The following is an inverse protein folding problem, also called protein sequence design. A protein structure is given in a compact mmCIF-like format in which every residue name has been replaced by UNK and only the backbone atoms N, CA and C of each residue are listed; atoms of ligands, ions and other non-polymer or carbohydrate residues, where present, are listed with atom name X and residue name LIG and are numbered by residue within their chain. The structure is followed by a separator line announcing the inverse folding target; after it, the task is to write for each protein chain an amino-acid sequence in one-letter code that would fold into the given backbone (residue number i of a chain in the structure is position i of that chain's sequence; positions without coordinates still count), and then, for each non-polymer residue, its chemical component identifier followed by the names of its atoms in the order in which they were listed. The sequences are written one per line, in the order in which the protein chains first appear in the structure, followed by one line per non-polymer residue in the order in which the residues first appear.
data_IF_741348499313
#
_entry.id   IF_741348499313
#
_cell.length_a   1.000
_cell.length_b   1.000
_cell.length_c   1.000
_cell.angle_alpha   90.00
_cell.angle_beta   90.00
_cell.angle_gamma   90.00
#
_symmetry.space_group_name_H-M   'P 1'
#
loop_
_entity.id
_entity.type
_entity.pdbx_description
1 polymer ?
#
# COMPACT_ATOMS: atom_id res chain seq x y z
N UNK A 1 -5.29 -24.09 8.20
CA UNK A 1 -4.21 -24.85 8.55
C UNK A 1 -3.23 -24.20 9.01
N UNK A 2 -2.67 -24.71 10.17
CA UNK A 2 -1.79 -24.05 11.32
C UNK A 2 -0.36 -24.81 11.06
N UNK A 3 0.78 -24.50 11.66
CA UNK A 3 1.35 -24.55 12.25
C UNK A 3 1.63 -26.45 13.42
N UNK A 4 2.58 -27.28 12.72
CA UNK A 4 2.57 -28.21 13.45
C UNK A 4 3.22 -27.79 15.01
N UNK A 5 3.21 -28.78 16.18
CA UNK A 5 3.35 -28.28 17.36
C UNK A 5 4.69 -28.20 17.59
N UNK A 6 5.46 -28.75 16.70
CA UNK A 6 6.99 -28.34 16.74
C UNK A 6 6.80 -27.10 16.26
N UNK A 7 6.78 -26.10 15.18
CA UNK A 7 7.08 -25.24 14.56
C UNK A 7 6.73 -24.24 15.43
N UNK A 8 5.47 -24.45 15.74
CA UNK A 8 4.99 -23.63 16.70
C UNK A 8 5.85 -23.56 18.08
N UNK A 9 6.19 -23.98 18.55
CA UNK A 9 7.21 -24.29 19.35
C UNK A 9 8.53 -23.04 19.03
N UNK A 10 8.89 -23.73 18.10
CA UNK A 10 9.92 -23.14 17.01
C UNK A 10 9.93 -21.32 17.46
N UNK A 11 8.49 -21.47 16.34
CA UNK A 11 8.21 -19.68 15.75
C UNK A 11 8.04 -18.84 17.50
N UNK A 12 7.78 -19.10 18.37
CA UNK A 12 7.01 -18.69 19.45
C UNK A 12 9.10 -18.43 20.55
N UNK A 13 9.86 -19.76 20.44
CA UNK A 13 11.16 -19.54 21.13
C UNK A 13 12.08 -18.12 20.03
N UNK A 14 11.98 -18.47 18.81
CA UNK A 14 12.57 -17.27 18.20
C UNK A 14 11.65 -15.64 17.90
N UNK A 15 10.70 -15.55 18.01
CA UNK A 15 9.87 -14.63 17.95
C UNK A 15 9.96 -14.02 19.46
N UNK A 16 9.83 -14.24 20.35
CA UNK A 16 9.88 -14.55 22.03
C UNK A 16 11.86 -12.99 22.20
N UNK A 17 12.48 -14.50 21.96
CA UNK A 17 14.02 -14.00 22.11
C UNK A 17 14.36 -13.13 21.01
N UNK A 18 13.59 -12.72 19.95
CA UNK A 18 14.35 -10.99 19.21
C UNK A 18 13.60 -10.17 19.90
N UNK A 19 12.03 -10.09 20.12
CA UNK A 19 11.13 -9.11 20.43
C UNK A 19 12.24 -8.94 21.68
N UNK A 20 12.06 -9.65 22.74
CA UNK A 20 13.41 -9.60 24.08
C UNK A 20 14.39 -8.52 23.83
N UNK A 21 15.49 -9.01 22.90
CA UNK A 21 16.35 -8.39 22.59
C UNK A 21 16.57 -7.61 21.79
N UNK A 22 15.54 -6.89 20.75
CA UNK A 22 15.41 -5.60 20.89
C UNK A 22 15.05 -4.93 21.53
N UNK A 23 14.03 -5.44 22.74
CA UNK A 23 13.17 -4.00 23.77
C UNK A 23 14.40 -4.04 24.58
N UNK A 24 15.76 -5.04 24.62
CA UNK A 24 16.90 -4.97 25.87
C UNK A 24 17.77 -3.63 25.24
N UNK A 25 17.75 -3.87 23.94
CA UNK A 25 18.49 -2.73 23.15
C UNK A 25 18.04 -1.39 23.25
N UNK A 26 16.91 -1.61 22.70
CA UNK A 26 16.47 0.09 22.70
C UNK A 26 15.15 0.38 23.66
N UNK A 27 14.80 -0.15 24.86
CA UNK A 27 14.12 0.22 25.31
C UNK A 27 12.66 0.54 25.46
N UNK A 28 11.86 0.14 24.12
CA UNK A 28 11.08 0.88 23.77
C UNK A 28 9.81 0.21 24.70
N UNK A 29 9.58 -0.59 25.40
CA UNK A 29 8.51 -0.75 26.50
C UNK A 29 9.77 -0.82 27.85
N UNK A 30 8.97 -0.37 28.85
CA UNK A 30 9.87 -0.34 30.30
C UNK A 30 9.66 -1.56 30.81
N UNK A 31 10.84 -2.30 31.73
CA UNK A 31 10.13 -3.00 32.37
C UNK A 31 9.69 -4.34 31.67
N UNK A 32 10.06 -4.81 30.86
CA UNK A 32 9.80 -5.98 29.39
C UNK A 32 10.53 -6.77 30.22
N UNK A 33 9.22 -7.87 30.86
CA UNK A 33 10.60 -9.75 31.47
C UNK A 33 10.48 -9.96 30.08
N UNK A 34 11.50 -10.93 30.51
CA UNK A 34 11.76 -12.04 28.99
C UNK A 34 10.30 -13.34 28.57
N UNK A 35 9.84 -12.99 27.78
CA UNK A 35 8.19 -13.89 27.58
C UNK A 35 8.77 -14.93 27.32
N UNK A 36 8.08 -15.90 27.89
CA UNK A 36 8.00 -17.66 27.40
C UNK A 36 6.92 -17.90 26.96
N UNK A 37 6.99 -18.95 25.89
CA UNK A 37 6.12 -19.45 25.18
C UNK A 37 5.04 -20.62 26.30
N UNK A 38 3.87 -20.43 26.37
CA UNK A 38 3.73 -21.31 27.25
C UNK A 38 2.94 -20.66 28.67
N UNK A 39 3.50 -19.29 28.82
CA UNK A 39 2.85 -18.39 29.99
C UNK A 39 2.12 -17.31 29.68
N UNK A 40 1.26 -16.90 30.58
CA UNK A 40 -0.12 -15.73 29.98
C UNK A 40 1.38 -14.44 29.81
N UNK A 41 0.96 -14.02 28.27
CA UNK A 41 2.01 -13.25 27.80
C UNK A 41 0.99 -11.57 27.26
N UNK A 42 0.97 -10.88 27.95
CA UNK A 42 0.59 -9.25 27.61
C UNK A 42 0.67 -9.37 25.98
N UNK A 43 -0.12 -8.59 25.52
CA UNK A 43 -0.44 -8.73 23.80
C UNK A 43 0.66 -7.09 23.71
N UNK A 44 0.30 -6.23 24.59
CA UNK A 44 0.47 -4.66 24.53
C UNK A 44 1.92 -4.40 24.20
N UNK A 45 2.72 -5.13 24.65
CA UNK A 45 4.50 -5.11 25.02
C UNK A 45 4.56 -5.72 23.52
N UNK A 46 4.47 -6.63 23.07
CA UNK A 46 4.63 -7.24 22.13
C UNK A 46 4.11 -6.29 20.62
N UNK A 47 3.34 -5.71 20.29
CA UNK A 47 2.62 -4.79 19.82
C UNK A 47 3.37 -3.78 19.55
N UNK A 48 3.86 -3.38 20.19
CA UNK A 48 4.82 -1.69 20.83
C UNK A 48 6.21 -2.20 20.15
N UNK A 49 6.83 -3.39 20.50
CA UNK A 49 7.82 -3.46 19.82
C UNK A 49 7.84 -3.79 18.31
N UNK A 50 6.78 -4.88 18.02
CA UNK A 50 6.69 -5.24 16.86
C UNK A 50 6.82 -4.02 15.76
N UNK A 51 5.67 -3.08 16.38
CA UNK A 51 5.97 -1.84 15.27
C UNK A 51 6.91 -0.93 15.19
N UNK A 52 7.79 -1.23 16.14
CA UNK A 52 9.31 0.11 15.43
C UNK A 52 10.14 -1.39 14.62
N UNK A 53 10.44 -2.68 15.31
CA UNK A 53 10.89 -3.74 14.69
C UNK A 53 11.15 -3.93 13.09
N UNK A 54 9.75 -3.53 12.93
CA UNK A 54 9.53 -4.03 11.14
C UNK A 54 9.82 -2.24 10.73
N UNK A 55 9.73 -1.41 11.30
CA UNK A 55 10.17 -0.50 10.39
C UNK A 55 12.03 0.21 10.57
N UNK A 56 12.42 -0.98 11.50
CA UNK A 56 14.17 -1.18 11.55
C UNK A 56 14.25 -2.32 11.52
N UNK A 57 14.28 -2.78 10.30
CA UNK A 57 14.71 -4.57 10.28
C UNK A 57 16.05 -4.61 10.06
N UNK A 58 16.96 -3.92 10.09
CA UNK A 58 18.59 -3.67 10.44
C UNK A 58 18.89 -3.89 11.81
N UNK A 59 18.36 -4.48 12.74
CA UNK A 59 17.57 -4.69 14.64
C UNK A 59 17.76 -5.94 14.69
N UNK A 60 17.33 -6.97 13.27
CA UNK A 60 17.83 -8.32 13.15
C UNK A 60 19.04 -8.85 13.33
N UNK A 61 19.55 -7.85 12.52
CA UNK A 61 21.15 -8.07 11.78
C UNK A 61 21.56 -8.29 13.07
N UNK A 62 21.68 -6.87 13.73
CA UNK A 62 22.66 -6.18 14.92
C UNK A 62 22.16 -7.37 16.32
N UNK A 63 20.64 -8.04 16.24
CA UNK A 63 20.28 -9.30 16.82
C UNK A 63 21.61 -10.38 17.27
N UNK A 64 21.11 -11.17 15.41
CA UNK A 64 22.27 -12.29 14.74
C UNK A 64 23.91 -11.93 15.32
N UNK A 65 23.97 -10.77 15.04
CA UNK A 65 25.45 -10.80 15.03
C UNK A 65 25.81 -10.65 17.02
N UNK A 66 25.11 -10.18 17.76
CA UNK A 66 25.48 -9.97 19.00
C UNK A 66 25.57 -11.29 19.79
N UNK A 67 24.54 -11.86 19.26
CA UNK A 67 23.93 -13.85 19.84
C UNK A 67 23.79 -13.52 21.12
N UNK A 68 23.14 -12.64 21.78
CA UNK A 68 22.54 -12.38 22.79
C UNK A 68 21.54 -13.67 23.48
N UNK A 69 21.33 -14.22 22.54
CA UNK A 69 20.27 -15.34 22.95
C UNK A 69 20.78 -16.57 22.54
N UNK A 70 21.80 -17.32 23.52
CA UNK A 70 22.25 -18.51 23.37
C UNK A 70 21.38 -19.71 23.37
N UNK A 71 20.16 -19.63 23.28
CA UNK A 71 19.16 -20.40 23.33
C UNK A 71 18.37 -20.35 21.91
N UNK A 72 19.28 -19.99 21.00
CA UNK A 72 18.85 -19.77 19.06
C UNK A 72 19.78 -20.72 18.78
N UNK A 73 19.56 -21.89 17.83
CA UNK A 73 20.28 -22.71 16.99
C UNK A 73 20.60 -22.40 15.50
N UNK A 74 21.11 -22.76 15.37
CA UNK A 74 21.44 -21.79 13.58
C UNK A 74 20.61 -21.95 12.82
N UNK A 75 19.89 -22.92 12.80
CA UNK A 75 18.69 -23.25 11.95
C UNK A 75 17.59 -22.27 12.52
N UNK A 76 17.58 -21.37 13.76
CA UNK A 76 16.63 -20.10 13.78
C UNK A 76 17.47 -18.85 13.49
N UNK A 77 18.59 -18.91 13.62
CA UNK A 77 19.60 -17.82 13.58
C UNK A 77 19.26 -17.56 11.60
N UNK A 78 18.85 -19.07 10.86
CA UNK A 78 18.83 -18.71 9.34
C UNK A 78 17.48 -18.01 9.12
N UNK A 79 16.47 -18.25 10.29
CA UNK A 79 14.98 -18.23 10.06
C UNK A 79 14.93 -16.82 10.26
N UNK A 80 15.75 -15.95 11.06
CA UNK A 80 15.94 -14.66 11.68
C UNK A 80 16.35 -13.75 10.30
N UNK A 81 17.41 -14.11 9.73
CA UNK A 81 18.34 -13.76 8.97
C UNK A 81 17.04 -13.54 7.55
N UNK A 82 16.13 -14.98 6.70
CA UNK A 82 15.11 -14.40 5.54
C UNK A 82 14.04 -14.03 6.37
N UNK A 83 13.87 -13.88 7.31
CA UNK A 83 12.91 -12.32 7.78
C UNK A 83 13.37 -10.90 7.66
N UNK A 84 14.22 -11.31 7.96
CA UNK A 84 15.26 -9.73 8.00
C UNK A 84 14.88 -9.53 6.27
N UNK A 85 15.11 -10.08 5.81
CA UNK A 85 15.04 -9.73 3.82
C UNK A 85 13.39 -9.72 3.43
N UNK A 86 12.87 -10.72 3.93
CA UNK A 86 11.88 -11.56 2.76
C UNK A 86 10.37 -11.20 3.83
N UNK A 87 10.11 -10.28 4.77
CA UNK A 87 8.95 -10.13 5.40
C UNK A 87 8.78 -9.03 4.63
N UNK A 88 7.06 -9.34 4.69
CA UNK A 88 6.18 -8.38 3.69
C UNK A 88 5.12 -7.65 4.99
N UNK A 89 5.86 -6.03 5.36
CA UNK A 89 4.76 -5.61 6.31
C UNK A 89 3.23 -4.90 5.55
N UNK A 90 2.39 -4.90 5.19
CA UNK A 90 1.24 -4.48 4.63
C UNK A 90 0.18 -4.14 5.15
N UNK A 91 -1.01 -3.59 4.68
CA UNK A 91 -2.48 -3.61 4.23
C UNK A 91 -2.79 -4.81 3.44
N UNK A 92 -3.30 -5.95 4.04
CA UNK A 92 -3.86 -6.79 3.57
C UNK A 92 -5.31 -7.13 3.08
N UNK A 93 -5.54 -7.62 2.01
CA UNK A 93 -6.84 -8.47 2.31
C UNK A 93 -7.73 -9.90 2.47
N UNK A 94 -7.54 -9.78 2.97
CA UNK A 94 -8.59 -12.09 3.57
C UNK A 94 -9.54 -12.13 2.47
N UNK A 95 -9.13 -12.41 1.30
CA UNK A 95 -10.06 -13.40 0.52
C UNK A 95 -10.94 -14.33 0.58
N UNK A 96 -10.04 -15.04 1.03
CA UNK A 96 -11.02 -16.77 1.16
C UNK A 96 -10.28 -17.53 2.43
N UNK A 97 -10.53 -18.73 2.62
CA UNK A 97 -10.05 -19.43 2.93
C UNK A 97 -9.78 -20.81 2.26
N UNK A 98 -8.73 -21.47 2.18
CA UNK A 98 -8.10 -22.85 1.65
C UNK A 98 -8.69 -23.66 2.17
N UNK A 99 -8.09 -25.16 2.22
CA UNK A 99 -7.94 -26.05 3.09
C UNK A 99 -6.18 -25.76 3.38
N UNK A 100 -5.31 -25.52 2.39
CA UNK A 100 -3.66 -25.57 2.85
C UNK A 100 -3.59 -23.98 3.56
N UNK A 101 -3.99 -23.25 3.52
CA UNK A 101 -3.97 -22.17 4.13
C UNK A 101 -5.32 -20.33 3.52
N UNK A 102 -4.82 -19.30 4.23
CA UNK A 102 -5.85 -18.23 4.09
C UNK A 102 -5.22 -17.55 2.90
N UNK A 103 -6.15 -16.57 1.93
CA UNK A 103 -5.40 -16.28 0.99
C UNK A 103 -5.69 -14.34 1.09
N UNK A 104 -4.52 -14.11 1.18
CA UNK A 104 -4.09 -12.40 1.40
C UNK A 104 -3.95 -11.82 0.16
N UNK A 105 -4.37 -10.75 -0.54
CA UNK A 105 -3.96 -10.05 -1.17
C UNK A 105 -3.52 -8.58 -0.62
N UNK A 106 -2.80 -8.50 -1.73
CA UNK A 106 -2.43 -6.47 -1.61
C UNK A 106 -3.19 -5.60 -2.07
N UNK A 107 -2.83 -4.81 -1.49
CA UNK A 107 -4.04 -3.20 -2.60
C UNK A 107 -3.26 -2.82 -3.88
N UNK A 108 -1.88 -3.31 -4.09
CA UNK A 108 -1.13 -3.03 -5.22
C UNK A 108 -2.21 -2.95 -7.00
N UNK A 109 -2.23 -2.21 -7.56
CA UNK A 109 -2.70 -2.38 -8.86
C UNK A 109 -1.89 -3.84 -9.92
N UNK A 110 -0.93 -4.71 -9.12
CA UNK A 110 -0.27 -5.34 -9.81
C UNK A 110 -0.46 -6.11 -8.36
N UNK A 111 -1.60 -6.66 -7.74
CA UNK A 111 -2.10 -7.40 -6.54
C UNK A 111 -1.09 -8.88 -6.70
N UNK A 112 -0.62 -9.28 -5.61
CA UNK A 112 0.07 -10.65 -5.09
C UNK A 112 -1.03 -11.25 -4.17
N UNK A 113 -0.90 -12.15 -4.31
CA UNK A 113 -1.95 -13.32 -3.48
C UNK A 113 -0.79 -14.01 -2.78
N UNK A 114 -0.84 -14.26 -1.43
CA UNK A 114 -0.35 -15.26 -0.57
C UNK A 114 -0.91 -16.25 0.06
N UNK A 115 -0.71 -17.45 0.10
CA UNK A 115 -1.22 -18.47 1.00
C UNK A 115 -0.65 -18.09 2.24
N UNK A 116 -1.45 -17.70 3.45
CA UNK A 116 -0.92 -17.61 4.86
C UNK A 116 -1.40 -18.69 5.76
N UNK A 117 -0.28 -19.43 6.56
CA UNK A 117 -0.64 -20.57 7.33
C UNK A 117 -1.08 -19.63 8.84
N UNK A 118 -2.03 -20.04 9.43
CA UNK A 118 -1.80 -20.16 11.23
C UNK A 118 -0.71 -19.88 11.85
N UNK A 119 -0.73 -20.03 13.05
CA UNK A 119 0.30 -20.23 13.58
C UNK A 119 -0.33 -21.06 14.78
N UNK A 120 -0.91 -20.64 15.80
CA UNK A 120 -1.58 -22.00 16.73
C UNK A 120 -2.86 -22.44 16.22
N UNK A 121 -3.93 -21.24 15.84
CA UNK A 121 -5.23 -20.62 15.34
C UNK A 121 -5.39 -20.72 13.51
N UNK A 122 -6.05 -21.88 12.82
CA UNK A 122 -6.24 -21.09 11.45
C UNK A 122 -6.92 -20.17 11.05
N UNK A 123 -7.04 -19.27 10.35
CA UNK A 123 -7.58 -18.17 9.98
C UNK A 123 -8.87 -18.23 9.89
N UNK A 124 -9.44 -19.03 9.01
CA UNK A 124 -10.80 -19.75 9.01
C UNK A 124 -11.73 -20.17 11.01
N UNK A 125 -11.16 -20.28 11.63
CA UNK A 125 -11.34 -20.29 13.16
C UNK A 125 -11.41 -18.91 13.93
N UNK A 126 -10.34 -17.97 13.25
CA UNK A 126 -10.83 -16.76 13.96
C UNK A 126 -11.56 -15.99 12.69
N UNK A 127 -11.84 -15.99 11.94
CA UNK A 127 -12.93 -15.21 11.13
C UNK A 127 -13.56 -16.03 10.09
N UNK A 128 -14.91 -16.14 10.12
CA UNK A 128 -16.08 -16.97 9.66
C UNK A 128 -16.10 -15.89 8.21
N UNK A 129 -15.79 -17.15 7.11
CA UNK A 129 -16.08 -17.36 5.69
C UNK A 129 -16.95 -16.07 5.42
N UNK A 130 -18.41 -15.75 6.43
CA UNK A 130 -19.52 -14.55 5.96
C UNK A 130 -18.99 -13.73 6.00
N UNK A 131 -17.60 -13.29 6.91
CA UNK A 131 -17.04 -11.88 6.94
C UNK A 131 -15.89 -11.41 6.07
N UNK A 132 -15.40 -12.44 5.13
CA UNK A 132 -14.79 -11.79 3.98
C UNK A 132 -15.89 -11.17 2.15
N UNK A 133 -14.74 -10.39 1.82
CA UNK A 133 -13.12 -10.13 2.20
C UNK A 133 -13.35 -9.34 3.21
N UNK A 134 -12.13 -9.29 4.18
CA UNK A 134 -11.81 -8.70 5.17
C UNK A 134 -10.65 -7.87 5.00
N UNK A 135 -10.49 -6.71 5.04
CA UNK A 135 -9.25 -6.10 5.66
C UNK A 135 -8.73 -5.99 6.59
N UNK A 136 -7.38 -6.44 6.60
CA UNK A 136 -6.37 -6.23 8.05
C UNK A 136 -4.93 -5.85 7.57
N UNK A 137 -4.37 -5.19 8.41
CA UNK A 137 -2.89 -4.97 8.89
C UNK A 137 -1.64 -6.30 9.78
N UNK A 138 -0.61 -6.63 8.93
CA UNK A 138 0.25 -7.98 9.77
C UNK A 138 1.28 -7.84 8.72
N UNK A 139 1.75 -8.21 9.29
CA UNK A 139 3.35 -8.69 9.12
C UNK A 139 3.88 -9.94 8.52
N UNK A 140 4.05 -10.68 7.20
CA UNK A 140 3.86 -12.13 6.73
C UNK A 140 5.41 -12.19 6.70
N UNK A 141 6.04 -13.47 6.92
CA UNK A 141 7.12 -13.60 7.32
C UNK A 141 7.24 -15.53 6.61
N UNK A 142 8.18 -15.69 5.90
CA UNK A 142 8.70 -17.07 5.66
C UNK A 142 9.04 -18.03 6.78
N UNK A 143 8.60 -19.13 6.56
CA UNK A 143 9.06 -19.71 8.26
C UNK A 143 8.95 -21.72 7.11
N UNK A 144 9.63 -22.23 7.38
CA UNK A 144 9.49 -23.56 7.34
C UNK A 144 9.28 -23.71 5.57
N UNK A 145 9.29 -23.39 4.96
CA UNK A 145 8.95 -23.21 3.48
C UNK A 145 7.67 -22.99 3.81
N UNK A 146 6.23 -22.34 4.53
CA UNK A 146 5.67 -21.84 4.35
C UNK A 146 5.43 -20.19 4.86
N UNK A 147 4.54 -19.47 4.36
CA UNK A 147 4.22 -18.09 5.05
C UNK A 147 2.75 -18.38 6.17
N UNK A 148 3.73 -17.23 7.23
CA UNK A 148 3.27 -17.01 8.28
C UNK A 148 2.77 -15.49 8.34
N UNK A 149 2.08 -15.39 9.53
CA UNK A 149 2.55 -14.12 10.46
C UNK A 149 3.34 -13.79 11.58
N UNK A 150 3.60 -12.35 11.76
CA UNK A 150 4.05 -12.03 12.95
C UNK A 150 3.46 -12.39 14.24
N UNK A 151 2.61 -13.29 14.39
CA UNK A 151 1.55 -13.83 15.30
C UNK A 151 0.61 -12.51 16.09
N UNK A 152 0.64 -11.08 15.26
CA UNK A 152 -0.61 -9.75 14.87
C UNK A 152 -1.57 -9.34 14.04
N UNK A 153 -2.48 -9.43 14.04
CA UNK A 153 -3.31 -9.10 13.27
C UNK A 153 -4.46 -7.58 13.47
N UNK A 154 -4.25 -7.03 12.70
CA UNK A 154 -4.77 -5.77 13.29
C UNK A 154 -6.34 -5.89 11.94
N UNK A 155 -6.92 -6.29 12.48
CA UNK A 155 -8.49 -6.22 11.96
C UNK A 155 -9.32 -4.53 11.66
N UNK A 156 -9.97 -4.49 10.62
CA UNK A 156 -10.50 -3.39 10.23
C UNK A 156 -12.12 -4.25 10.39
N UNK A 157 -12.58 -3.01 10.79
CA UNK A 157 -14.32 -3.19 11.65
C UNK A 157 -15.09 -2.24 10.48
N UNK A 158 -14.80 -2.85 9.06
CA UNK A 158 -15.98 -2.00 7.84
C UNK A 158 -16.08 -3.23 6.85
N UNK A 159 -17.42 -3.31 6.24
CA UNK A 159 -17.72 -4.04 5.18
C UNK A 159 -17.73 -3.63 3.67
N UNK A 160 -17.03 -4.54 2.82
CA UNK A 160 -17.06 -3.81 1.50
C UNK A 160 -18.16 -3.61 0.80
N UNK A 161 -18.73 -2.48 0.49
CA UNK A 161 -20.04 -2.56 -0.75
C UNK A 161 -20.03 -3.67 -1.83
N UNK A 162 -20.70 -3.80 -2.13
CA UNK A 162 -21.36 -4.96 -3.03
C UNK A 162 -20.51 -4.66 -4.49
N UNK A 163 -20.29 -3.61 -4.86
CA UNK A 163 -19.59 -3.47 -6.03
C UNK A 163 -18.17 -3.35 -5.63
N UNK A 164 -17.52 -3.15 -4.94
CA UNK A 164 -16.31 -3.16 -4.24
C UNK A 164 -15.90 -4.20 -4.33
N UNK A 165 -17.02 -5.41 -3.64
CA UNK A 165 -16.70 -6.69 -3.71
C UNK A 165 -16.23 -7.33 -4.97
N UNK A 166 -16.82 -6.90 -6.22
CA UNK A 166 -16.76 -7.30 -7.50
C UNK A 166 -15.89 -7.16 -7.77
N UNK A 167 -15.39 -5.61 -7.49
CA UNK A 167 -13.74 -5.25 -8.27
C UNK A 167 -12.50 -6.26 -8.06
N UNK A 168 -12.80 -6.13 -6.08
CA UNK A 168 -12.11 -7.41 -5.22
C UNK A 168 -11.74 -9.02 -5.98
N UNK A 169 -13.09 -9.28 -6.46
CA UNK A 169 -13.35 -10.48 -6.81
C UNK A 169 -11.84 -10.79 -8.04
N UNK A 170 -12.45 -9.90 -9.28
CA UNK A 170 -11.74 -9.46 -10.33
C UNK A 170 -10.49 -9.35 -10.21
N UNK A 171 -9.81 -8.42 -9.67
CA UNK A 171 -7.96 -8.21 -8.87
C UNK A 171 -7.32 -9.87 -8.54
N UNK A 172 -8.49 -10.08 -7.90
CA UNK A 172 -7.86 -11.44 -6.86
C UNK A 172 -7.86 -12.56 -8.32
N UNK A 173 -8.86 -13.18 -9.24
CA UNK A 173 -8.81 -13.47 -10.58
C UNK A 173 -7.71 -13.24 -11.51
N UNK A 174 -7.55 -11.91 -11.65
CA UNK A 174 -6.21 -11.44 -12.65
C UNK A 174 -4.86 -12.03 -11.90
N UNK A 175 -4.93 -11.51 -10.54
CA UNK A 175 -3.74 -11.84 -9.98
C UNK A 175 -3.63 -13.51 -9.45
N UNK A 176 -4.26 -14.33 -9.32
CA UNK A 176 -4.29 -15.54 -9.73
C UNK A 176 -3.82 -16.16 -10.92
N UNK A 177 -4.44 -15.61 -12.11
CA UNK A 177 -4.28 -16.21 -13.83
C UNK A 177 -2.35 -16.06 -14.04
N UNK A 178 -2.38 -14.76 -13.42
CA UNK A 178 -1.28 -14.07 -13.74
C UNK A 178 0.50 -14.32 -13.08
N UNK A 179 0.44 -14.58 -11.24
CA UNK A 179 1.44 -14.75 -10.37
C UNK A 179 1.28 -16.32 -9.81
N UNK A 180 -0.29 -16.67 -9.59
CA UNK A 180 -0.73 -17.91 -8.87
C UNK A 180 -0.74 -17.31 -7.36
N UNK A 181 -0.81 -17.86 -6.46
CA UNK A 181 -0.70 -18.12 -5.21
C UNK A 181 0.85 -18.04 -4.85
N UNK A 182 1.57 -17.55 -3.98
CA UNK A 182 2.61 -17.42 -3.82
C UNK A 182 2.52 -18.22 -2.37
N UNK A 183 2.99 -19.65 -2.04
CA UNK A 183 3.03 -20.38 -0.76
C UNK A 183 4.14 -20.34 -0.20
N UNK A 184 5.05 -19.56 -1.02
CA UNK A 184 6.56 -19.62 0.19
C UNK A 184 7.16 -18.17 -0.23
N UNK A 185 8.34 -17.29 0.07
CA UNK A 185 8.61 -16.34 0.47
C UNK A 185 10.25 -16.11 0.11
N UNK A 186 10.97 -17.50 0.75
CA UNK A 186 12.12 -17.77 0.84
C UNK A 186 13.28 -18.23 -0.92
N UNK A 187 11.92 -18.22 -1.59
CA UNK A 187 12.33 -18.94 -3.06
C UNK A 187 13.09 -17.48 -4.12
N UNK A 188 14.53 -17.62 -4.07
CA UNK A 188 14.64 -16.53 -4.88
C UNK A 188 13.77 -16.22 -5.89
N UNK A 189 13.28 -14.65 -6.28
CA UNK A 189 12.93 -15.12 -7.59
C UNK A 189 13.63 -15.36 -8.88
N UNK A 190 13.23 -16.52 -9.86
CA UNK A 190 14.16 -16.94 -10.74
C UNK A 190 14.68 -15.93 -11.34
N UNK A 191 16.03 -16.00 -11.71
CA UNK A 191 16.76 -14.71 -11.53
C UNK A 191 16.67 -14.34 -12.62
N UNK A 192 16.16 -13.15 -12.28
CA UNK A 192 16.71 -11.86 -13.01
C UNK A 192 17.84 -11.02 -12.51
N UNK A 193 18.63 -11.26 -13.86
CA UNK A 193 19.93 -10.69 -13.16
C UNK A 193 20.21 -9.26 -12.60
N UNK A 194 20.65 -9.22 -11.48
CA UNK A 194 20.72 -8.32 -10.45
C UNK A 194 20.53 -7.17 -11.29
N UNK A 195 19.65 -6.29 -11.01
CA UNK A 195 19.55 -4.58 -11.71
C UNK A 195 19.94 -4.14 -10.29
N UNK A 196 21.21 -3.81 -10.89
CA UNK A 196 21.75 -2.51 -9.89
C UNK A 196 20.91 -1.67 -9.13
N UNK A 197 21.00 -1.40 -8.25
CA UNK A 197 20.13 -0.10 -7.25
C UNK A 197 20.54 0.67 -8.12
N UNK A 198 18.80 1.35 -8.60
CA UNK A 198 19.33 2.80 -9.38
C UNK A 198 19.15 3.93 -8.22
N UNK A 199 20.45 4.64 -7.94
CA UNK A 199 20.19 5.90 -7.30
C UNK A 199 19.23 6.56 -7.63
N UNK A 200 17.68 7.43 -7.23
CA UNK A 200 16.63 8.12 -7.63
C UNK A 200 17.43 9.02 -8.80
N UNK A 201 16.68 8.62 -9.09
CA UNK A 201 16.94 9.15 -10.60
C UNK A 201 14.83 8.48 -10.62
N UNK A 202 14.16 9.56 -11.23
CA UNK A 202 12.56 9.74 -11.52
C UNK A 202 13.06 9.03 -13.19
N UNK A 203 12.98 8.00 -13.57
CA UNK A 203 13.17 7.18 -14.79
C UNK A 203 11.68 6.79 -15.03
N UNK A 204 10.66 7.58 -15.49
CA UNK A 204 9.48 7.32 -15.55
C UNK A 204 9.50 5.87 -16.59
N UNK A 205 9.89 4.90 -16.30
CA UNK A 205 9.81 3.48 -17.13
C UNK A 205 8.09 3.66 -17.71
N UNK A 206 8.23 3.88 -19.61
CA UNK A 206 7.55 3.87 -20.62
C UNK A 206 7.59 2.57 -21.29
N UNK A 207 6.94 1.69 -21.58
CA UNK A 207 7.21 0.59 -22.89
C UNK A 207 8.15 1.34 -24.62
N UNK A 208 9.10 0.60 -24.46
CA UNK A 208 10.01 1.69 -25.74
C UNK A 208 9.13 1.55 -26.89
N UNK A 209 8.12 0.69 -27.52
CA UNK A 209 7.19 1.14 -28.25
C UNK A 209 6.18 2.47 -28.37
N UNK A 210 6.42 2.79 -26.96
CA UNK A 210 4.97 4.14 -26.83
C UNK A 210 6.46 5.42 -26.34
N UNK A 211 7.84 4.88 -26.32
CA UNK A 211 8.57 6.31 -25.99
C UNK A 211 8.39 7.78 -26.81
N UNK A 212 8.34 7.09 -28.10
CA UNK A 212 8.13 8.52 -28.75
C UNK A 212 6.69 9.57 -28.69
N UNK A 213 5.89 8.54 -28.46
CA UNK A 213 4.15 9.10 -28.16
C UNK A 213 4.47 9.70 -26.88
N UNK A 214 4.98 9.13 -25.77
CA UNK A 214 4.86 9.39 -24.43
C UNK A 214 5.57 10.93 -24.68
N UNK A 215 6.85 10.95 -25.08
CA UNK A 215 7.27 12.50 -25.61
C UNK A 215 7.16 13.13 -26.01
N UNK A 216 5.91 13.12 -27.03
CA UNK A 216 5.36 14.09 -27.53
C UNK A 216 4.10 14.60 -26.56
N UNK A 217 3.17 13.88 -25.91
CA UNK A 217 2.57 13.90 -25.32
C UNK A 217 2.78 15.08 -23.77
N UNK A 218 3.69 14.37 -23.26
CA UNK A 218 4.34 14.96 -22.13
C UNK A 218 4.78 16.31 -21.88
N UNK A 219 5.50 17.02 -23.64
CA UNK A 219 5.96 18.08 -23.55
C UNK A 219 5.11 19.00 -24.03
N UNK A 220 4.06 18.65 -24.46
CA UNK A 220 2.61 19.29 -24.63
C UNK A 220 1.69 19.64 -23.04
N UNK A 221 1.57 18.20 -22.13
CA UNK A 221 1.11 18.43 -20.72
C UNK A 221 2.09 19.30 -20.31
N UNK A 222 3.42 19.43 -19.92
CA UNK A 222 4.40 20.47 -19.30
C UNK A 222 3.94 21.34 -19.66
N UNK A 223 4.19 21.87 -20.73
CA UNK A 223 3.69 23.35 -21.08
C UNK A 223 2.69 24.17 -20.77
N UNK A 224 1.76 23.07 -20.83
CA UNK A 224 -0.12 23.63 -20.18
C UNK A 224 0.08 23.65 -18.90
N UNK A 225 0.36 23.13 -18.07
CA UNK A 225 0.64 23.02 -16.62
C UNK A 225 1.46 24.16 -15.95
N UNK A 226 3.01 23.79 -16.64
CA UNK A 226 3.51 25.32 -16.11
C UNK A 226 3.27 26.83 -16.07
N UNK A 227 2.18 26.57 -17.42
CA UNK A 227 1.71 28.24 -18.14
C UNK A 227 0.53 28.92 -17.57
N UNK A 228 -0.40 27.35 -16.46
CA UNK A 228 -1.96 27.34 -16.30
C UNK A 228 -1.86 26.64 -15.16
N UNK A 229 -1.23 26.05 -14.67
CA UNK A 229 -1.73 25.29 -13.85
C UNK A 229 -0.27 25.16 -12.62
N UNK A 230 0.14 23.74 -11.51
CA UNK A 230 1.28 24.15 -10.76
C UNK A 230 1.68 22.60 -11.07
N UNK A 231 2.68 22.80 -10.08
CA UNK A 231 3.68 21.24 -10.20
C UNK A 231 2.78 20.46 -10.00
N UNK A 232 2.04 20.54 -8.91
CA UNK A 232 1.36 18.87 -8.82
C UNK A 232 0.43 18.40 -9.73
N UNK A 233 -0.06 19.51 -10.72
CA UNK A 233 -1.20 18.89 -11.59
C UNK A 233 0.04 18.31 -12.43
N UNK A 234 1.12 19.01 -12.80
CA UNK A 234 2.00 18.16 -13.92
C UNK A 234 2.52 16.69 -13.48
N UNK A 235 2.43 17.12 -11.79
CA UNK A 235 2.91 15.06 -11.70
C UNK A 235 1.93 14.03 -12.03
N UNK A 236 0.16 14.73 -11.63
CA UNK A 236 -0.58 13.40 -11.63
C UNK A 236 -1.05 13.52 -13.60
N UNK A 237 -1.17 14.53 -14.24
CA UNK A 237 -0.97 14.50 -15.20
C UNK A 237 -0.23 13.47 -16.42
N UNK A 238 0.99 13.76 -15.89
CA UNK A 238 2.64 12.59 -16.29
C UNK A 238 1.97 11.25 -15.96
N UNK A 239 1.57 11.01 -14.68
CA UNK A 239 1.62 9.82 -14.07
C UNK A 239 0.06 9.21 -14.92
N UNK A 240 -0.73 10.37 -15.21
CA UNK A 240 -1.96 9.02 -16.24
C UNK A 240 -1.68 8.95 -17.69
N UNK A 241 -0.85 9.92 -18.26
CA UNK A 241 -0.06 9.57 -19.11
C UNK A 241 1.08 8.32 -19.34
N UNK A 242 1.69 8.24 -18.69
CA UNK A 242 2.22 6.52 -18.10
C UNK A 242 1.58 5.57 -18.16
N UNK A 243 0.05 5.62 -17.20
CA UNK A 243 -0.73 4.24 -17.31
C UNK A 243 -1.41 4.50 -18.08
N UNK A 244 -1.79 5.52 -18.84
CA UNK A 244 -2.25 5.26 -20.50
C UNK A 244 -1.10 4.49 -21.54
N UNK A 245 0.24 5.23 -21.56
CA UNK A 245 1.04 3.85 -21.84
C UNK A 245 1.33 2.74 -21.99
N UNK A 246 0.94 2.02 -20.19
CA UNK A 246 0.72 0.62 -20.29
C UNK A 246 -0.25 -0.06 -20.51
N UNK A 247 -1.15 0.68 -20.99
CA UNK A 247 -2.39 -0.10 -21.44
C UNK A 247 -1.91 -0.90 -22.50
N UNK A 248 -2.74 -2.33 -22.82
CA UNK A 248 -2.17 -3.19 -23.70
C UNK A 248 -3.90 -3.64 -24.26
N UNK A 249 -3.88 -3.31 -25.56
CA UNK A 249 -3.51 -1.94 -26.56
C UNK A 249 -3.27 -0.54 -25.67
N UNK A 250 -2.58 -0.04 -25.99
CA UNK A 250 -2.86 1.19 -25.46
C UNK A 250 -2.94 2.26 -26.41
N UNK A 251 -4.41 3.04 -25.51
CA UNK A 251 -4.81 4.00 -26.54
C UNK A 251 -4.34 4.72 -27.40
N UNK A 252 -3.00 5.27 -27.09
CA UNK A 252 -2.20 6.30 -27.20
C UNK A 252 -1.66 6.09 -28.87
N UNK A 253 -2.04 4.82 -29.41
CA UNK A 253 -1.54 4.34 -30.72
C UNK A 253 -2.07 5.20 -31.40
N UNK A 254 -3.48 5.29 -31.53
CA UNK A 254 -4.35 6.14 -32.09
C UNK A 254 -4.72 7.74 -31.80
N UNK A 255 -4.74 8.45 -33.18
CA UNK A 255 -5.25 9.94 -32.04
C UNK A 255 -4.17 10.69 -32.22
N UNK A 256 -4.51 12.19 -32.29
CA UNK A 256 -3.02 12.90 -32.22
C UNK A 256 -2.84 13.24 -31.05
N UNK A 257 -1.11 13.47 -30.72
CA UNK A 257 -0.86 13.75 -29.49
C UNK A 257 -1.79 15.10 -28.68
N UNK A 258 -1.59 16.26 -29.38
CA UNK A 258 -2.50 17.19 -28.73
C UNK A 258 -4.19 17.25 -28.10
N UNK A 259 -4.95 16.21 -28.98
CA UNK A 259 -6.07 15.66 -28.24
C UNK A 259 -5.92 14.74 -27.14
N UNK A 260 -5.15 14.03 -27.10
CA UNK A 260 -4.83 13.14 -25.96
C UNK A 260 -3.85 13.96 -24.83
N UNK A 261 -3.08 14.98 -24.85
CA UNK A 261 -2.70 15.55 -23.48
C UNK A 261 -3.93 16.76 -23.10
N UNK A 262 -4.65 17.32 -24.53
CA UNK A 262 -5.77 18.04 -23.83
C UNK A 262 -6.72 16.95 -23.10
N UNK A 263 -7.35 15.63 -23.69
CA UNK A 263 -8.00 14.85 -22.65
C UNK A 263 -7.72 15.03 -21.18
N UNK A 264 -6.48 14.62 -21.41
CA UNK A 264 -5.61 14.11 -20.03
C UNK A 264 -5.34 15.39 -18.80
N UNK A 265 -5.28 16.37 -19.08
CA UNK A 265 -5.42 17.31 -18.51
C UNK A 265 -6.82 18.54 -18.40
N UNK A 266 -7.66 17.88 -18.35
CA UNK A 266 -9.10 17.96 -18.62
C UNK A 266 -9.75 17.21 -18.14
N UNK A 267 -9.51 15.46 -18.11
CA UNK A 267 -9.72 14.74 -16.84
C UNK A 267 -9.27 14.91 -15.39
N UNK A 268 -7.67 15.57 -15.26
CA UNK A 268 -7.53 15.09 -14.26
C UNK A 268 -7.84 16.63 -13.43
N UNK A 269 -8.13 17.53 -14.03
CA UNK A 269 -8.85 18.92 -14.10
C UNK A 269 -9.82 18.81 -13.42
N UNK A 270 -11.05 17.91 -13.91
CA UNK A 270 -12.31 17.63 -13.78
C UNK A 270 -12.16 16.49 -12.24
N UNK A 271 -11.65 15.88 -12.11
CA UNK A 271 -11.42 14.81 -10.90
C UNK A 271 -11.11 15.41 -9.74
N UNK A 272 -10.35 17.07 -9.94
CA UNK A 272 -9.93 17.66 -9.30
C UNK A 272 -10.39 19.30 -8.70
N UNK A 273 -11.65 19.03 -9.58
CA UNK A 273 -12.57 19.80 -9.59
C UNK A 273 -12.33 21.76 -9.83
N UNK A 274 -11.47 21.71 -10.77
CA UNK A 274 -10.87 22.65 -11.62
C UNK A 274 -11.85 23.60 -11.87
N UNK A 275 -13.05 22.91 -12.65
CA UNK A 275 -14.27 24.10 -12.91
C UNK A 275 -15.17 24.97 -11.90
N UNK A 276 -14.56 24.53 -10.49
CA UNK A 276 -15.04 24.99 -9.40
C UNK A 276 -14.20 26.43 -8.75
N UNK A 277 -14.97 27.78 -9.01
CA UNK A 277 -14.38 28.92 -8.98
C UNK A 277 -13.86 29.31 -7.65
N UNK A 278 -14.29 28.01 -6.45
CA UNK A 278 -13.70 28.22 -5.43
C UNK A 278 -12.20 27.67 -5.22
N UNK A 279 -11.75 26.70 -6.21
CA UNK A 279 -10.80 26.20 -6.00
C UNK A 279 -9.56 27.68 -5.92
N UNK A 280 -8.48 26.94 -5.58
CA UNK A 280 -6.94 28.25 -5.80
C UNK A 280 -6.81 28.09 -7.21
N UNK A 281 -6.59 26.88 -7.91
CA UNK A 281 -6.56 27.03 -9.34
C UNK A 281 -8.09 26.86 -10.23
N UNK A 282 -8.56 27.64 -10.78
CA UNK A 282 -10.03 27.48 -11.41
C UNK A 282 -9.98 27.57 -13.18
N UNK A 283 -10.33 26.88 -13.51
CA UNK A 283 -10.44 27.31 -14.96
C UNK A 283 -11.84 26.75 -15.23
N UNK A 284 -11.97 27.34 -16.85
CA UNK A 284 -13.57 26.56 -17.70
C UNK A 284 -13.09 25.50 -18.41
N UNK A 285 -13.94 24.72 -18.71
CA UNK A 285 -13.59 23.55 -19.83
C UNK A 285 -13.01 24.29 -21.41
N UNK A 286 -13.62 25.75 -21.50
CA UNK A 286 -13.53 26.46 -22.60
C UNK A 286 -12.00 26.79 -22.74
N UNK A 287 -11.58 27.18 -21.23
CA UNK A 287 -10.23 28.18 -21.82
C UNK A 287 -9.31 26.50 -21.58
N UNK A 288 -9.52 25.64 -21.08
CA UNK A 288 -8.50 24.15 -21.26
C UNK A 288 -8.53 23.68 -23.05
N UNK A 289 -10.04 24.08 -23.68
CA UNK A 289 -9.90 23.61 -24.67
C UNK A 289 -8.96 24.54 -25.74
N UNK A 290 -8.91 25.60 -25.64
CA UNK A 290 -8.97 26.85 -26.50
C UNK A 290 -7.57 26.62 -26.38
N UNK A 291 -6.51 26.96 -25.07
CA UNK A 291 -5.27 26.61 -24.91
C UNK A 291 -4.64 25.39 -26.46
N UNK A 292 -5.30 24.11 -25.78
CA UNK A 292 -4.79 23.05 -26.78
C UNK A 292 -5.56 23.58 -28.14
N UNK A 293 -6.10 24.36 -28.65
CA UNK A 293 -7.01 24.52 -30.02
C UNK A 293 -7.81 23.25 -30.14
N UNK A 294 -8.63 22.84 -29.30
CA UNK A 294 -9.25 22.06 -29.62
C UNK A 294 -10.99 22.31 -29.60
N UNK A 295 -11.84 21.71 -29.95
CA UNK A 295 -13.52 21.90 -29.78
C UNK A 295 -13.55 21.45 -28.20
N UNK A 296 -14.40 22.10 -27.75
CA UNK A 296 -14.80 22.01 -26.13
C UNK A 296 -15.03 20.59 -26.23
N UNK A 297 -16.16 20.18 -26.93
CA UNK A 297 -16.78 18.86 -27.67
C UNK A 297 -16.19 17.45 -27.30
N UNK A 298 -15.07 17.71 -27.88
CA UNK A 298 -13.81 16.91 -28.42
C UNK A 298 -12.85 16.54 -27.07
N UNK A 299 -12.44 17.70 -26.31
CA UNK A 299 -11.92 17.62 -25.18
C UNK A 299 -12.80 17.09 -24.17
N UNK A 300 -13.94 17.02 -24.41
CA UNK A 300 -15.07 16.53 -23.19
C UNK A 300 -14.84 15.18 -23.51
N UNK A 301 -15.71 14.49 -24.56
CA UNK A 301 -15.22 13.44 -24.96
C UNK A 301 -13.81 12.55 -24.61
N UNK A 302 -12.76 13.45 -25.06
CA UNK A 302 -11.49 12.48 -24.73
C UNK A 302 -11.30 12.75 -23.20
N UNK A 303 -12.10 13.67 -22.26
CA UNK A 303 -11.87 13.56 -20.81
C UNK A 303 -12.72 12.54 -20.39
N UNK A 304 -13.39 11.86 -20.54
CA UNK A 304 -14.51 11.38 -20.38
C UNK A 304 -13.87 9.51 -20.35
N UNK A 305 -13.49 9.62 -22.15
CA UNK A 305 -12.67 8.40 -22.34
C UNK A 305 -11.74 8.22 -21.25
N UNK A 306 -11.11 8.99 -21.04
CA UNK A 306 -9.82 8.75 -19.84
C UNK A 306 -9.88 8.70 -18.52
N UNK A 307 -10.74 8.98 -18.14
CA UNK A 307 -12.08 8.93 -17.05
C UNK A 307 -11.83 7.20 -16.74
N UNK A 308 -13.17 6.99 -17.64
CA UNK A 308 -13.26 5.56 -17.62
C UNK A 308 -12.04 4.77 -18.13
N UNK A 309 -11.71 4.81 -18.71
CA UNK A 309 -9.83 3.73 -18.87
C UNK A 309 -9.33 3.80 -17.85
N UNK A 310 -8.97 4.75 -16.61
CA UNK A 310 -8.10 5.21 -15.89
C UNK A 310 -9.01 5.19 -14.71
N UNK A 311 -9.98 4.93 -14.68
CA UNK A 311 -11.35 4.32 -13.82
C UNK A 311 -11.12 5.85 -12.73
N UNK A 312 -10.88 7.01 -13.36
CA UNK A 312 -10.55 8.30 -12.29
C UNK A 312 -11.71 8.10 -11.51
N UNK A 313 -11.86 8.78 -10.24
CA UNK A 313 -12.72 8.66 -9.09
C UNK A 313 -11.47 9.77 -7.84
N UNK A 314 -12.75 11.02 -7.20
CA UNK A 314 -12.05 11.84 -6.44
C UNK A 314 -11.82 10.49 -5.12
N UNK A 315 -12.38 9.88 -4.79
CA UNK A 315 -12.72 8.67 -3.63
C UNK A 315 -11.19 7.61 -3.73
N UNK A 316 -10.30 7.54 -4.81
CA UNK A 316 -9.31 6.88 -5.24
C UNK A 316 -8.10 8.19 -5.14
N UNK A 317 -7.65 8.32 -4.26
CA UNK A 317 -6.72 9.63 -3.60
C UNK A 317 -5.40 9.21 -4.96
N UNK A 318 -5.76 8.45 -5.83
CA UNK A 318 -4.47 8.13 -6.64
C UNK A 318 -3.83 9.61 -7.69
N UNK A 319 -5.43 10.15 -8.03
CA UNK A 319 -5.11 11.19 -8.80
C UNK A 319 -6.11 12.41 -8.52
N UNK A 320 -5.42 12.89 -6.91
CA UNK A 320 -6.29 13.77 -6.17
C UNK A 320 -5.12 14.49 -5.76
N UNK A 321 -5.34 16.12 -5.68
CA UNK A 321 -4.60 16.92 -5.28
C UNK A 321 -4.66 16.43 -3.66
N UNK A 322 -3.25 17.17 -3.31
CA UNK A 322 -2.70 17.18 -1.98
C UNK A 322 -3.27 17.50 -0.95
N UNK A 323 -3.89 19.01 -1.67
CA UNK A 323 -5.06 20.00 -0.62
C UNK A 323 -6.59 19.38 -0.50
N UNK A 324 -7.00 18.76 -1.78
CA UNK A 324 -8.51 18.07 -1.91
C UNK A 324 -8.80 16.81 -1.09
N UNK A 325 -6.96 16.47 -0.68
CA UNK A 325 -6.91 15.13 0.36
C UNK A 325 -6.66 15.79 1.41
N UNK A 326 -6.33 16.69 1.65
CA UNK A 326 -6.12 17.29 3.50
C UNK A 326 -7.23 17.75 3.50
N UNK A 327 -8.70 18.16 2.22
CA UNK A 327 -9.32 18.64 3.50
C UNK A 327 -10.75 17.63 3.43
N UNK A 328 -10.50 16.07 2.87
CA UNK A 328 -11.48 15.46 2.73
C UNK A 328 -11.73 15.23 4.05
N UNK A 329 -13.11 14.97 4.28
CA UNK A 329 -13.60 14.67 5.91
C UNK A 329 -13.31 13.01 5.84
N UNK A 330 -12.76 12.14 5.28
CA UNK A 330 -12.58 10.86 5.03
C UNK A 330 -11.60 10.43 5.69
N UNK A 331 -10.59 11.42 5.13
CA UNK A 331 -8.58 11.27 5.75
C UNK A 331 -8.85 11.45 7.31
N UNK A 332 -9.72 12.31 7.61
CA UNK A 332 -9.73 13.04 9.48
C UNK A 332 -10.73 11.89 10.15
N UNK A 333 -11.28 11.39 9.28
CA UNK A 333 -12.15 10.20 9.84
C UNK A 333 -11.69 8.66 10.02
N UNK A 334 -10.98 8.58 11.44
CA UNK A 334 -10.01 7.22 11.98
C UNK A 334 -10.91 6.87 13.61
N UNK A 335 -10.63 5.51 13.53
CA UNK A 335 -11.29 4.72 14.38
C UNK A 335 -10.31 4.34 15.70
N UNK A 336 -10.87 5.29 17.06
CA UNK A 336 -10.22 5.55 17.91
C UNK A 336 -11.28 4.61 18.74
N UNK A 337 -9.95 3.57 19.58
CA UNK A 337 -10.61 3.04 20.05
C UNK A 337 -12.33 2.11 19.64
N UNK A 338 -12.59 2.06 18.59
CA UNK A 338 -13.48 0.82 18.10
C UNK A 338 -14.56 2.46 17.77
N UNK A 339 -14.73 3.91 17.71
CA UNK A 339 -15.07 4.62 17.50
C UNK A 339 -14.38 5.41 15.94
N UNK A 340 -15.45 5.42 15.30
CA UNK A 340 -15.16 6.58 14.02
C UNK A 340 -15.35 7.96 14.70
N UNK A 341 -13.75 8.69 14.47
CA UNK A 341 -14.32 9.74 15.10
C UNK A 341 -13.17 11.15 14.47
N UNK A 342 -13.36 12.01 13.89
CA UNK A 342 -12.90 12.85 13.58
C UNK A 342 -11.01 12.93 14.18
N UNK A 343 -10.35 12.49 13.70
CA UNK A 343 -9.47 12.89 14.23
C UNK A 343 -8.71 14.69 14.54
N UNK A 344 -8.96 15.14 14.08
CA UNK A 344 -9.07 17.12 13.94
C UNK A 344 -9.00 17.50 15.47
N UNK A 345 -10.53 16.99 15.77
CA UNK A 345 -10.81 17.04 17.57
C UNK A 345 -10.72 16.05 18.23
N UNK A 346 -9.75 15.14 17.82
CA UNK A 346 -8.88 14.83 19.20
C UNK A 346 -7.87 15.28 19.98
N UNK A 347 -7.63 15.03 21.54
CA UNK A 347 -6.45 15.55 21.73
C UNK A 347 -4.88 15.08 20.52
N UNK A 348 -4.19 16.55 20.72
CA UNK A 348 -3.41 16.68 20.25
C UNK A 348 -2.06 15.22 20.36
N UNK A 349 -2.03 14.55 21.15
CA UNK A 349 -1.30 13.33 21.36
C UNK A 349 -2.04 12.34 20.27
N UNK A 350 -3.40 12.05 20.45
CA UNK A 350 -3.73 10.98 19.04
C UNK A 350 -3.60 11.61 18.07
N UNK A 351 -3.72 12.77 17.76
CA UNK A 351 -3.27 13.42 15.90
C UNK A 351 -1.76 12.94 16.08
N UNK A 352 -0.71 13.61 16.74
CA UNK A 352 0.76 12.48 16.97
C UNK A 352 0.43 11.28 16.69
N UNK A 353 -0.15 10.32 17.30
CA UNK A 353 -0.49 8.76 16.69
C UNK A 353 -0.12 8.47 15.70
N UNK A 354 -1.78 9.19 14.95
CA UNK A 354 -2.57 8.85 13.81
C UNK A 354 -1.28 9.37 12.53
N UNK A 355 -0.50 10.54 12.84
CA UNK A 355 0.67 10.92 12.00
C UNK A 355 1.82 9.94 11.84
N UNK A 356 2.31 9.30 13.42
CA UNK A 356 3.33 8.76 13.32
C UNK A 356 3.03 7.03 12.49
N UNK A 357 1.79 7.09 12.47
CA UNK A 357 1.33 5.74 11.73
C UNK A 357 1.04 6.10 10.34
N UNK A 358 1.11 7.37 9.71
CA UNK A 358 1.18 7.80 8.28
C UNK A 358 -0.39 7.64 7.83
N UNK A 359 -1.35 7.33 8.99
CA UNK A 359 -2.96 7.79 8.99
C UNK A 359 -3.69 9.47 8.70
N UNK A 360 -2.49 10.23 8.55
CA UNK A 360 -3.13 12.01 8.75
C UNK A 360 -1.78 12.32 7.93
N UNK A 361 -1.93 13.28 7.33
CA UNK A 361 -0.97 13.89 6.22
C UNK A 361 -0.16 14.78 7.21
N UNK A 362 -0.68 15.19 8.57
CA UNK A 362 0.03 16.64 9.32
C UNK A 362 -0.73 16.47 10.59
N UNK A 363 -0.21 17.03 11.70
CA UNK A 363 -0.66 17.02 12.85
C UNK A 363 -1.86 17.89 13.05
N UNK A 364 -3.16 18.16 12.99
CA UNK A 364 -3.66 19.49 12.64
C UNK A 364 -3.46 20.12 13.73
N UNK A 365 -3.10 19.84 15.40
CA UNK A 365 -3.18 20.93 16.18
C UNK A 365 -1.86 21.59 16.35
N UNK A 366 -0.78 21.15 15.45
CA UNK A 366 0.39 22.08 14.98
C UNK A 366 0.67 23.25 14.09
N UNK A 367 -0.74 23.69 13.49
CA UNK A 367 -1.42 24.19 12.51
C UNK A 367 -2.22 25.27 12.85
N UNK A 368 -1.26 26.67 13.75
CA UNK A 368 -2.83 27.54 14.06
C UNK A 368 -3.01 28.06 12.66
N UNK A 369 -4.01 28.30 12.55
CA UNK A 369 -4.83 29.22 11.56
C UNK A 369 -3.52 30.51 11.40
#
# INVERSE_FOLDING_TARGET
MTLSQQEITQFYRIWCALVWGVNEKHGIVPKFEKPVYGNQMKPEPFIAIRAVLWDNPEWIDDFIRNNECRELTETDLEILADWRINFVKDRFILMRHLKKYSVFMTFEEDAKLYGVCGITDSFSEMVPSSALPLMLDTTLLPFNGKIIYDSFVGYHNFSFGGGYKESLKQSYNEAKTKTGILENMSQPPKARKPALLPAETNEISVPKAMSAKYMEISKILEAFCNEKLNAEYKELCLKALVKLCRKRPSPLVSGKARTWACGIAYAIGQNNFIFDKSQPISMTAGDIADWFGIAKSTAGSKANEISSLLKLSYSDFEFVLSDIIMDSPMIWMLSVNGYLTDIRKMPREVQEQAYIKGLIPYIPADRTE
#
